data_IF_159730517477
#
_entry.id   IF_159730517477
#
_cell.length_a   1.000
_cell.length_b   1.000
_cell.length_c   1.000
_cell.angle_alpha   90.00
_cell.angle_beta   90.00
_cell.angle_gamma   90.00
#
_symmetry.space_group_name_H-M   'P 1'
#
loop_
_entity.id
_entity.type
_entity.pdbx_description
1 polymer ?
#
# COMPACT_ATOMS: atom_id res chain seq x y z
N UNK A 1 -31.87 -0.07 -14.83
CA UNK A 1 -31.03 1.16 -13.65
C UNK A 1 -29.52 1.00 -13.79
N UNK A 2 -28.96 2.05 -13.29
CA UNK A 2 -27.68 1.80 -13.44
C UNK A 2 -27.28 1.45 -12.09
N UNK A 3 -26.50 0.81 -11.11
CA UNK A 3 -25.62 0.16 -10.21
C UNK A 3 -24.54 1.35 -9.92
N UNK A 4 -23.97 1.35 -11.05
CA UNK A 4 -22.26 1.60 -11.42
C UNK A 4 -22.31 2.84 -10.69
N UNK A 5 -23.20 3.51 -10.98
CA UNK A 5 -23.08 5.17 -10.03
C UNK A 5 -22.32 4.70 -8.75
N UNK A 6 -22.48 3.63 -8.13
CA UNK A 6 -22.04 3.68 -6.89
C UNK A 6 -20.84 3.00 -6.33
N UNK A 7 -20.44 2.44 -7.89
CA UNK A 7 -18.80 2.18 -7.78
C UNK A 7 -17.64 3.41 -8.08
N UNK A 8 -18.21 4.88 -8.25
CA UNK A 8 -17.19 5.82 -8.29
C UNK A 8 -16.71 5.96 -7.26
N UNK A 9 -17.24 5.85 -5.79
CA UNK A 9 -16.73 5.71 -4.41
C UNK A 9 -16.58 4.68 -3.56
N UNK A 10 -15.27 4.39 -4.17
CA UNK A 10 -15.19 2.72 -3.04
C UNK A 10 -15.51 2.56 -1.65
N UNK A 11 -15.59 1.60 -1.11
CA UNK A 11 -16.21 1.70 0.40
C UNK A 11 -15.53 0.73 1.11
N UNK A 12 -14.92 1.48 2.36
CA UNK A 12 -14.22 0.25 3.05
C UNK A 12 -14.35 -1.22 3.22
N UNK A 13 -13.39 -2.30 3.25
CA UNK A 13 -13.90 -3.60 2.89
C UNK A 13 -14.63 -3.88 4.50
N UNK A 14 -16.02 -4.34 4.80
CA UNK A 14 -15.95 -4.41 5.59
C UNK A 14 -15.79 -6.00 6.18
N UNK A 15 -15.21 -7.01 5.50
CA UNK A 15 -14.42 -7.73 5.65
C UNK A 15 -12.78 -7.52 6.00
N UNK A 16 -12.03 -6.96 5.98
CA UNK A 16 -10.99 -6.38 6.43
C UNK A 16 -10.69 -6.96 7.80
N UNK A 17 -9.84 -7.48 8.27
CA UNK A 17 -9.40 -7.77 9.32
C UNK A 17 -9.15 -6.86 10.15
N UNK A 18 -8.16 -6.20 9.90
CA UNK A 18 -7.27 -4.78 10.77
C UNK A 18 -6.68 -4.50 9.38
N UNK A 19 -6.50 -2.90 9.57
CA UNK A 19 -5.77 -2.11 9.29
C UNK A 19 -3.89 -2.68 8.83
N UNK A 20 -3.44 -2.79 8.29
CA UNK A 20 -2.25 -2.94 7.97
C UNK A 20 -1.23 -1.69 8.06
N UNK A 21 -0.42 -1.82 9.64
CA UNK A 21 0.18 -1.04 9.88
C UNK A 21 1.77 -1.86 9.89
N UNK A 22 2.81 -1.31 8.23
CA UNK A 22 3.70 -1.71 8.18
C UNK A 22 5.05 -0.89 8.80
N UNK A 23 6.00 -1.75 9.25
CA UNK A 23 6.83 -1.10 9.70
C UNK A 23 8.00 -1.14 8.76
N UNK A 24 8.68 -0.07 8.13
CA UNK A 24 9.68 -0.07 6.96
C UNK A 24 10.71 0.31 7.58
N UNK A 25 11.98 -0.19 7.60
CA UNK A 25 13.26 -0.12 7.49
C UNK A 25 14.56 -0.06 6.72
N UNK A 26 15.53 -0.01 6.79
CA UNK A 26 16.40 0.00 6.01
C UNK A 26 17.34 -1.05 5.35
N UNK A 27 17.19 -2.14 6.83
CA UNK A 27 17.51 -3.05 6.81
C UNK A 27 17.04 -4.40 5.97
N UNK A 28 15.58 -4.38 5.92
CA UNK A 28 14.57 -5.55 5.19
C UNK A 28 14.02 -4.75 4.51
N UNK A 29 13.56 -5.89 3.16
CA UNK A 29 12.48 -5.37 2.63
C UNK A 29 11.30 -5.95 3.12
N UNK A 30 9.68 -5.21 2.63
CA UNK A 30 8.68 -5.27 3.68
C UNK A 30 7.94 -5.26 2.77
N UNK A 31 7.17 -6.35 2.89
CA UNK A 31 5.23 -6.60 1.64
C UNK A 31 4.21 -6.49 2.69
N UNK A 32 3.29 -6.08 2.45
CA UNK A 32 2.02 -6.37 2.92
C UNK A 32 1.49 -7.59 2.90
N UNK A 33 1.01 -7.75 4.13
CA UNK A 33 0.65 -9.02 4.40
C UNK A 33 -0.99 -9.59 3.27
N UNK A 34 -1.40 -10.97 3.25
CA UNK A 34 -3.00 -10.94 2.63
C UNK A 34 -3.81 -10.18 2.94
N UNK A 35 -4.70 -9.69 2.00
CA UNK A 35 -5.75 -8.69 1.54
C UNK A 35 -6.58 -9.81 1.83
N UNK A 36 -7.96 -9.45 2.11
CA UNK A 36 -9.20 -10.13 2.12
C UNK A 36 -9.43 -10.37 0.54
N UNK A 37 -10.06 -11.47 0.21
CA UNK A 37 -11.16 -11.67 -1.50
C UNK A 37 -11.63 -10.77 -2.00
N UNK A 38 -12.58 -9.89 -1.16
CA UNK A 38 -13.46 -9.15 -1.70
C UNK A 38 -12.68 -7.55 -1.87
N UNK A 39 -11.20 -7.47 -1.69
CA UNK A 39 -10.81 -6.04 -1.71
C UNK A 39 -10.14 -5.81 -3.23
N UNK A 40 -10.63 -4.63 -3.50
CA UNK A 40 -10.37 -4.07 -5.17
C UNK A 40 -9.49 -2.82 -5.04
N UNK A 41 -9.78 -2.20 -3.91
CA UNK A 41 -8.37 -1.10 -4.18
C UNK A 41 -7.58 -1.00 -2.59
N UNK A 42 -6.53 -0.43 -2.43
CA UNK A 42 -5.73 -0.31 -1.05
C UNK A 42 -5.22 1.08 -0.73
N UNK A 43 -6.04 1.72 -0.10
CA UNK A 43 -5.44 3.41 0.20
C UNK A 43 -4.38 3.24 1.39
N UNK A 44 -3.17 3.87 1.03
CA UNK A 44 -1.78 3.46 1.74
C UNK A 44 -1.53 4.97 1.99
N UNK A 45 -1.32 5.40 3.38
CA UNK A 45 -0.16 6.60 3.39
C UNK A 45 0.82 6.00 4.06
N UNK A 46 2.04 7.05 3.71
CA UNK A 46 3.54 6.79 4.26
C UNK A 46 3.51 7.63 5.65
N UNK A 47 4.10 7.85 6.76
CA UNK A 47 4.34 8.10 7.95
C UNK A 47 5.91 8.27 7.99
N UNK A 48 6.07 9.26 8.63
CA UNK A 48 7.87 9.23 9.39
C UNK A 48 9.12 9.69 8.14
N UNK A 49 9.18 8.44 7.60
CA UNK A 49 10.55 9.06 6.20
C UNK A 49 9.64 8.21 5.38
N UNK A 50 10.49 8.79 4.50
CA UNK A 50 10.27 8.21 2.90
C UNK A 50 10.55 6.85 2.95
N UNK A 51 9.53 6.57 1.97
CA UNK A 51 9.71 5.05 1.35
C UNK A 51 10.07 4.86 0.12
N UNK A 52 10.94 3.64 -0.62
CA UNK A 52 11.68 3.06 -1.65
C UNK A 52 10.70 2.13 -2.02
N UNK A 53 9.70 1.89 -3.50
CA UNK A 53 8.89 0.59 -3.71
C UNK A 53 9.39 0.11 -4.91
N UNK A 54 9.13 -1.30 -5.27
CA UNK A 54 8.98 -1.93 -6.78
C UNK A 54 7.76 -2.59 -6.69
N UNK A 55 7.42 -3.12 -8.05
CA UNK A 55 6.30 -3.71 -8.29
C UNK A 55 6.95 -4.85 -8.89
N UNK A 56 8.24 -5.15 -9.30
CA UNK A 56 8.47 -6.07 -10.28
C UNK A 56 9.34 -7.45 -9.86
N UNK A 57 8.69 -7.34 -8.51
CA UNK A 57 9.36 -8.31 -7.76
C UNK A 57 11.06 -8.65 -7.55
N UNK A 58 11.66 -7.45 -8.12
CA UNK A 58 12.57 -6.81 -7.56
C UNK A 58 12.92 -5.81 -6.34
N UNK A 59 14.27 -6.15 -5.04
CA UNK A 59 13.93 -5.18 -4.67
C UNK A 59 14.23 -4.18 -4.24
N UNK A 60 13.93 -3.03 -3.79
CA UNK A 60 14.02 -1.52 -3.77
C UNK A 60 15.18 -0.77 -3.26
N UNK A 61 16.33 -0.12 -4.33
CA UNK A 61 17.11 0.03 -3.35
C UNK A 61 17.34 1.72 -4.32
N UNK A 62 18.29 2.21 -3.51
CA UNK A 62 18.35 3.97 -3.55
C UNK A 62 18.41 4.48 -5.05
N UNK A 63 18.72 3.27 -6.12
CA UNK A 63 18.94 3.33 -7.99
C UNK A 63 17.62 2.70 -8.26
N UNK A 64 17.03 1.97 -7.93
CA UNK A 64 15.81 0.90 -8.37
C UNK A 64 14.90 1.56 -7.59
N UNK A 65 13.28 1.32 -8.04
CA UNK A 65 12.22 2.24 -7.86
C UNK A 65 11.87 3.50 -7.29
N UNK A 66 10.06 3.85 -6.86
CA UNK A 66 9.79 4.80 -7.02
C UNK A 66 9.73 5.30 -5.45
N UNK A 67 9.59 6.72 -5.23
CA UNK A 67 9.83 7.06 -4.02
C UNK A 67 8.22 7.32 -3.61
N UNK A 68 7.92 6.69 -2.11
CA UNK A 68 6.63 7.63 -2.03
C UNK A 68 7.23 8.08 -0.65
N UNK A 69 6.09 9.72 -0.42
CA UNK A 69 7.13 10.69 -0.11
C UNK A 69 6.06 10.40 1.56
N UNK A 70 6.36 10.86 2.74
CA UNK A 70 6.22 10.61 3.78
C UNK A 70 4.97 11.77 4.09
N UNK A 71 4.32 11.49 4.73
CA UNK A 71 2.79 12.83 4.52
C UNK A 71 2.30 13.05 3.29
N UNK A 72 2.21 12.13 2.45
CA UNK A 72 1.41 11.72 1.30
C UNK A 72 0.25 10.14 1.45
N UNK A 73 -0.99 10.24 0.93
CA UNK A 73 -1.78 9.51 0.58
C UNK A 73 -1.79 8.30 -0.80
N UNK A 74 -2.03 7.42 -1.13
CA UNK A 74 -2.07 6.95 -2.59
C UNK A 74 -2.86 5.70 -2.31
N UNK A 75 -3.75 5.89 -3.42
CA UNK A 75 -4.32 4.86 -3.51
C UNK A 75 -4.41 4.09 -4.62
N UNK A 76 -4.31 2.50 -4.44
CA UNK A 76 -3.78 1.69 -5.53
C UNK A 76 -4.58 0.36 -5.55
N UNK A 77 -5.09 -0.07 -7.01
CA UNK A 77 -5.26 -1.15 -7.57
C UNK A 77 -5.05 -2.40 -6.42
N UNK A 78 -5.79 -3.60 -5.87
CA UNK A 78 -5.41 -4.38 -4.73
C UNK A 78 -4.02 -5.19 -5.54
N UNK A 79 -3.76 -5.30 -6.76
CA UNK A 79 -3.45 -6.51 -7.48
C UNK A 79 -1.73 -5.58 -7.18
N UNK A 80 -1.44 -4.13 -7.25
CA UNK A 80 -0.34 -3.13 -7.09
C UNK A 80 -0.28 -3.73 -6.13
N UNK A 81 -0.77 -3.19 -5.14
CA UNK A 81 -0.20 -3.69 -3.43
C UNK A 81 0.56 -5.16 -3.55
N UNK A 82 -0.24 -5.77 -4.20
CA UNK A 82 0.39 -7.34 -3.17
C UNK A 82 1.28 -7.22 -4.07
N UNK A 83 1.69 -6.51 -5.13
CA UNK A 83 2.90 -6.49 -5.70
C UNK A 83 4.23 -6.02 -5.57
N UNK A 84 4.12 -4.71 -4.41
CA UNK A 84 4.74 -3.99 -3.57
C UNK A 84 5.62 -4.14 -3.00
N UNK A 85 7.21 -3.89 -2.77
CA UNK A 85 8.12 -4.26 -1.90
C UNK A 85 8.53 -2.85 -1.52
N UNK A 86 8.46 -2.63 -0.39
CA UNK A 86 8.91 -1.25 0.19
C UNK A 86 10.58 -1.48 0.96
N UNK A 87 11.41 -0.53 0.84
CA UNK A 87 12.49 -0.51 1.96
C UNK A 87 11.94 0.99 2.27
N UNK A 88 12.62 1.90 3.49
CA UNK A 88 13.15 3.22 4.22
C UNK A 88 13.98 3.86 3.02
N UNK A 89 14.25 4.78 2.88
CA UNK A 89 14.72 5.90 2.26
C UNK A 89 16.13 6.18 3.64
N UNK A 90 15.08 6.39 4.39
CA UNK A 90 16.00 6.48 5.80
C UNK A 90 15.14 6.55 7.50
N UNK A 91 15.75 5.77 8.08
CA UNK A 91 15.53 5.32 9.47
C UNK A 91 14.14 4.61 9.27
N UNK A 92 13.48 4.52 10.31
CA UNK A 92 12.02 3.40 10.06
C UNK A 92 11.43 4.22 9.57
N UNK A 93 10.18 4.10 8.72
CA UNK A 93 8.75 4.50 7.94
C UNK A 93 7.92 3.61 8.45
N UNK A 94 6.52 4.12 8.29
CA UNK A 94 5.26 3.62 8.59
C UNK A 94 4.20 3.23 7.04
N UNK A 95 4.28 2.37 6.63
CA UNK A 95 2.87 2.42 5.92
C UNK A 95 1.66 1.95 6.29
N UNK A 96 0.97 2.74 6.61
CA UNK A 96 -1.00 2.12 6.64
C UNK A 96 -1.44 2.35 5.95
N UNK A 97 -2.09 1.06 5.85
CA UNK A 97 -3.16 0.66 4.61
C UNK A 97 -4.60 0.40 5.28
N UNK A 98 -5.39 0.40 4.80
CA UNK A 98 -6.83 0.28 4.50
C UNK A 98 -7.23 -0.27 2.97
N UNK A 99 -8.50 -1.21 3.36
CA UNK A 99 -8.64 -2.14 2.28
C UNK A 99 -10.42 -1.22 1.99
N UNK A 100 -10.63 -0.98 0.57
CA UNK A 100 -11.97 -0.92 -0.06
C UNK A 100 -11.91 -1.82 -1.41
N UNK A 101 -14.00 -1.73 -1.13
CA UNK A 101 -14.05 -2.59 -1.94
C UNK A 101 -14.95 -1.72 -2.82
N UNK A 102 -15.80 -2.02 -4.29
CA UNK A 102 -16.44 -1.67 -5.30
C UNK A 102 -17.75 -0.80 -4.24
#
# INVERSE_FOLDING_TARGET
>A
MNSRVTNLYPRINPNMADMQMLSITTSSNTVFGTFDKDTRYVSLDVQDNDVYVTYDGENPTATLGHILYAGNAYTWHVETAKAAIFNSVGGTAIVAASEFTD
#
